data_IF_421373831976
#
_entry.id   IF_421373831976
#
_cell.length_a   1.000
_cell.length_b   1.000
_cell.length_c   1.000
_cell.angle_alpha   90.00
_cell.angle_beta   90.00
_cell.angle_gamma   90.00
#
_symmetry.space_group_name_H-M   'P 1'
#
loop_
_entity.id
_entity.type
_entity.pdbx_description
1 polymer ?
#
# COMPACT_ATOMS: atom_id res chain seq x y z
N UNK A 1 11.19 56.01 17.17
CA UNK A 1 11.45 54.85 16.63
C UNK A 1 11.77 54.68 15.43
N UNK A 2 11.47 55.47 14.36
CA UNK A 2 12.19 55.77 13.44
C UNK A 2 13.79 56.27 12.90
N UNK A 3 13.98 57.19 14.08
CA UNK A 3 15.67 57.30 13.95
C UNK A 3 16.58 56.00 14.64
N UNK A 4 15.93 55.17 14.71
CA UNK A 4 17.21 54.08 15.86
C UNK A 4 16.95 52.87 14.64
N UNK A 5 15.69 52.81 14.05
CA UNK A 5 15.39 51.97 12.82
C UNK A 5 16.64 52.47 11.41
N UNK A 6 16.84 53.55 11.05
CA UNK A 6 17.77 54.06 10.34
C UNK A 6 18.81 53.92 10.84
N UNK A 7 19.56 54.38 11.99
CA UNK A 7 20.61 54.38 12.51
C UNK A 7 21.14 53.13 12.42
N UNK A 8 20.18 51.29 12.89
CA UNK A 8 20.83 50.22 12.38
C UNK A 8 21.11 49.91 11.17
N UNK A 9 20.13 50.51 10.57
CA UNK A 9 20.21 50.01 8.90
C UNK A 9 21.78 50.82 8.11
N UNK A 10 21.56 52.20 8.61
CA UNK A 10 23.28 52.76 8.21
C UNK A 10 24.46 52.09 8.80
N UNK A 11 24.27 51.38 9.95
CA UNK A 11 25.43 50.50 10.75
C UNK A 11 25.67 49.56 9.81
N UNK A 12 24.41 48.76 9.49
CA UNK A 12 24.52 47.40 8.52
C UNK A 12 25.41 47.79 6.83
N UNK A 13 24.69 48.93 6.60
CA UNK A 13 25.50 48.93 5.23
C UNK A 13 26.89 49.50 5.48
N UNK A 14 27.57 50.12 6.24
CA UNK A 14 28.88 50.89 6.23
C UNK A 14 30.00 50.17 6.52
N UNK A 15 29.37 49.17 7.56
CA UNK A 15 30.57 48.34 7.87
C UNK A 15 30.66 46.77 7.83
N UNK A 16 31.35 45.85 7.15
CA UNK A 16 31.47 44.27 6.75
C UNK A 16 32.05 43.51 7.88
N UNK A 17 32.65 44.30 8.90
CA UNK A 17 32.69 43.31 10.33
C UNK A 17 31.21 43.58 10.84
N UNK A 18 30.60 44.40 10.68
CA UNK A 18 29.57 44.60 11.76
C UNK A 18 28.10 44.06 11.28
N UNK A 19 28.35 43.68 9.97
CA UNK A 19 27.48 42.72 9.14
C UNK A 19 27.63 40.93 9.69
N UNK A 20 28.87 40.83 9.38
CA UNK A 20 29.46 39.57 10.29
C UNK A 20 29.21 39.40 11.61
N UNK A 21 29.59 40.05 12.30
CA UNK A 21 29.21 39.86 13.63
C UNK A 21 27.52 39.58 14.20
N UNK A 22 26.91 40.82 13.33
CA UNK A 22 25.69 40.58 13.64
C UNK A 22 24.85 39.31 13.03
N UNK A 23 25.28 38.73 11.67
CA UNK A 23 24.69 37.34 11.24
C UNK A 23 25.20 36.04 11.84
N UNK A 24 26.55 36.02 12.79
CA UNK A 24 26.96 35.57 13.06
C UNK A 24 26.37 35.10 14.68
N UNK A 25 25.96 36.45 15.54
CA UNK A 25 24.57 36.21 16.72
C UNK A 25 23.41 36.00 16.13
N UNK A 26 22.88 36.53 14.84
CA UNK A 26 21.67 35.79 14.80
C UNK A 26 21.63 34.45 14.38
N UNK A 27 22.77 33.97 13.33
CA UNK A 27 22.74 32.79 13.16
C UNK A 27 23.07 31.33 14.62
N UNK A 28 23.88 32.19 15.58
CA UNK A 28 23.95 31.57 16.66
C UNK A 28 22.48 31.32 17.47
N UNK A 29 22.09 32.44 17.68
CA UNK A 29 20.49 32.50 18.36
C UNK A 29 19.64 31.64 17.45
N UNK A 30 19.34 31.60 16.39
CA UNK A 30 18.95 30.50 15.42
C UNK A 30 19.24 29.00 15.50
N UNK A 31 20.47 28.72 15.90
CA UNK A 31 21.06 27.54 16.15
C UNK A 31 20.42 26.05 17.51
N UNK A 32 20.15 27.72 18.35
CA UNK A 32 20.08 27.07 19.13
C UNK A 32 18.76 27.32 19.95
N UNK A 33 17.66 27.95 18.94
CA UNK A 33 15.78 27.73 18.99
C UNK A 33 16.25 26.21 18.31
N UNK A 34 16.48 26.30 17.02
CA UNK A 34 16.27 24.84 16.46
C UNK A 34 16.80 24.12 17.52
N UNK A 35 18.31 23.53 18.19
CA UNK A 35 18.55 22.75 18.62
C UNK A 35 17.21 22.90 20.05
N UNK A 36 17.35 23.51 20.66
CA UNK A 36 16.30 23.06 21.74
C UNK A 36 14.70 22.93 21.42
N UNK A 37 14.25 23.18 20.55
CA UNK A 37 12.62 22.78 19.54
C UNK A 37 13.18 20.97 19.06
N UNK A 38 14.39 20.47 18.10
CA UNK A 38 14.92 19.04 18.87
C UNK A 38 14.75 18.47 20.17
N UNK A 39 15.35 18.90 20.24
CA UNK A 39 15.55 18.29 22.36
C UNK A 39 13.94 18.12 22.90
N UNK A 40 13.38 19.49 22.70
CA UNK A 40 11.74 19.09 23.07
C UNK A 40 10.81 18.19 22.31
N UNK A 41 11.63 17.54 21.14
CA UNK A 41 10.51 17.12 20.48
C UNK A 41 10.66 15.78 20.58
N UNK A 42 12.15 15.31 20.67
CA UNK A 42 12.89 14.14 21.48
C UNK A 42 12.27 14.00 22.32
N UNK A 43 11.99 14.50 23.37
CA UNK A 43 11.83 14.54 24.97
C UNK A 43 10.58 14.69 24.99
N UNK A 44 9.38 14.58 24.17
CA UNK A 44 7.97 14.06 24.11
C UNK A 44 7.39 12.97 23.26
N UNK A 45 8.70 12.51 22.61
CA UNK A 45 8.29 11.15 21.83
C UNK A 45 8.52 10.04 22.01
N UNK A 46 7.74 9.32 22.84
CA UNK A 46 7.91 8.25 23.96
C UNK A 46 8.20 6.70 22.97
N UNK A 47 8.30 7.05 21.24
CA UNK A 47 8.03 5.90 20.43
C UNK A 47 9.49 5.35 19.97
N UNK A 48 10.51 5.68 20.28
CA UNK A 48 11.65 5.05 20.14
C UNK A 48 12.57 4.64 21.09
N UNK A 49 12.86 3.74 20.94
CA UNK A 49 14.36 3.18 22.24
C UNK A 49 15.01 4.13 22.49
N UNK A 50 15.43 4.26 24.07
CA UNK A 50 16.30 5.48 24.22
C UNK A 50 17.71 5.52 23.43
N UNK A 51 18.13 4.17 23.57
CA UNK A 51 19.59 4.41 22.41
C UNK A 51 19.27 4.80 21.35
N UNK A 52 18.52 4.45 20.26
CA UNK A 52 18.14 5.05 19.20
C UNK A 52 17.56 6.67 18.91
N UNK A 53 17.24 6.99 19.91
CA UNK A 53 16.74 8.70 20.11
C UNK A 53 17.68 9.21 20.40
N UNK A 54 19.05 8.73 21.56
CA UNK A 54 20.40 9.59 21.48
C UNK A 54 20.88 9.49 20.21
N UNK A 55 20.77 8.59 19.55
CA UNK A 55 21.84 8.49 18.58
C UNK A 55 21.09 9.38 17.14
N UNK A 56 20.01 9.74 17.22
CA UNK A 56 18.94 10.23 15.72
C UNK A 56 19.13 12.17 16.44
N UNK A 57 18.79 12.04 17.42
CA UNK A 57 18.89 13.73 18.37
C UNK A 57 20.66 14.22 18.26
N UNK A 58 21.65 13.12 18.65
CA UNK A 58 23.19 13.34 17.27
C UNK A 58 23.64 13.62 16.27
N UNK A 59 22.80 12.60 15.60
CA UNK A 59 22.87 12.83 13.99
C UNK A 59 21.91 14.50 13.93
N UNK A 60 20.56 14.65 14.11
CA UNK A 60 20.14 15.83 13.46
C UNK A 60 20.86 16.82 13.97
N UNK A 61 21.33 17.05 15.71
CA UNK A 61 22.33 18.21 16.00
C UNK A 61 23.72 18.45 14.98
N UNK A 62 24.44 17.54 14.48
CA UNK A 62 25.43 17.37 13.97
C UNK A 62 25.18 17.85 12.57
N UNK A 63 23.90 17.38 12.09
CA UNK A 63 23.33 18.51 10.72
C UNK A 63 23.33 19.61 10.88
N UNK A 64 22.45 20.13 11.85
CA UNK A 64 22.18 21.67 12.24
C UNK A 64 23.63 22.13 12.32
N UNK A 65 24.54 21.22 12.72
CA UNK A 65 25.91 21.68 13.50
C UNK A 65 26.51 22.50 12.22
N UNK A 66 27.14 21.70 11.59
CA UNK A 66 27.59 21.81 9.95
C UNK A 66 26.74 22.56 8.88
N UNK A 67 25.48 22.19 8.73
CA UNK A 67 24.30 23.98 8.43
C UNK A 67 24.82 25.12 8.39
N UNK A 68 24.96 25.15 9.78
CA UNK A 68 25.08 26.55 10.21
C UNK A 68 26.65 26.67 10.29
N UNK A 69 27.64 26.05 9.98
CA UNK A 69 28.82 26.13 9.55
C UNK A 69 28.59 26.68 7.94
N UNK A 70 28.41 26.20 7.61
CA UNK A 70 28.09 25.96 5.88
C UNK A 70 27.55 27.88 6.00
N UNK A 71 25.93 27.74 6.53
CA UNK A 71 25.93 29.17 6.14
C UNK A 71 26.63 30.29 6.90
N UNK A 72 27.62 29.99 7.56
CA UNK A 72 28.33 31.17 8.52
C UNK A 72 29.62 31.73 7.40
N UNK A 73 29.92 30.45 7.07
CA UNK A 73 30.68 30.80 5.59
C UNK A 73 30.44 31.26 4.42
N UNK A 74 29.10 30.72 3.89
CA UNK A 74 28.64 31.83 2.75
C UNK A 74 28.50 33.45 3.54
N UNK A 75 27.92 33.29 4.29
CA UNK A 75 27.71 35.08 5.17
C UNK A 75 29.17 35.83 4.65
N UNK A 76 29.99 34.90 5.38
CA UNK A 76 31.29 35.64 5.59
C UNK A 76 31.91 35.62 4.09
N UNK A 77 31.71 34.75 2.99
CA UNK A 77 32.16 34.94 1.92
C UNK A 77 31.11 35.81 0.53
N UNK A 78 29.98 36.11 1.42
CA UNK A 78 28.91 37.05 0.52
C UNK A 78 29.65 38.58 0.89
N UNK A 79 30.56 39.10 2.07
CA UNK A 79 31.82 40.21 1.67
C UNK A 79 32.40 40.46 0.50
N UNK A 80 33.13 39.65 0.00
CA UNK A 80 34.04 39.59 -1.20
C UNK A 80 33.32 39.25 -2.59
N UNK A 81 32.42 38.17 -2.33
CA UNK A 81 31.99 37.36 -3.56
C UNK A 81 30.70 37.91 -4.21
N UNK A 82 30.49 38.16 -5.14
CA UNK A 82 28.79 37.90 -5.25
C UNK A 82 28.42 37.06 -4.89
N UNK A 83 27.43 37.07 -4.34
CA UNK A 83 26.07 35.98 -3.47
C UNK A 83 25.54 35.08 -4.53
N UNK A 84 25.12 36.06 -5.53
CA UNK A 84 24.26 35.53 -7.08
C UNK A 84 24.95 34.04 -7.30
N UNK A 85 26.31 34.26 -7.54
CA UNK A 85 27.38 33.11 -8.28
C UNK A 85 27.11 31.73 -7.13
N UNK A 86 27.71 32.16 -5.59
CA UNK A 86 27.76 31.30 -4.62
C UNK A 86 26.38 30.77 -4.37
N UNK A 87 25.14 30.96 -4.73
CA UNK A 87 23.69 30.30 -4.67
C UNK A 87 23.42 29.87 -6.20
N UNK A 88 23.88 29.97 -7.18
CA UNK A 88 23.97 29.82 -8.52
C UNK A 88 24.69 27.85 -8.43
N UNK A 89 25.88 27.58 -7.53
CA UNK A 89 26.42 27.17 -7.70
C UNK A 89 26.03 25.70 -6.09
N UNK A 90 25.52 26.15 -4.92
CA UNK A 90 25.04 26.10 -4.39
C UNK A 90 23.03 25.42 -5.25
N UNK A 91 22.63 25.89 -5.66
CA UNK A 91 21.28 25.33 -6.60
C UNK A 91 21.87 24.45 -7.47
N UNK A 92 22.58 24.33 -7.23
CA UNK A 92 23.17 22.84 -8.46
C UNK A 92 23.12 21.70 -7.74
N UNK A 93 23.98 22.13 -6.13
CA UNK A 93 24.40 20.95 -5.39
C UNK A 93 23.18 20.64 -4.94
N UNK A 94 21.94 21.36 -4.09
CA UNK A 94 20.84 21.11 -3.70
C UNK A 94 19.91 19.97 -4.43
N UNK A 95 19.84 20.55 -6.08
CA UNK A 95 19.40 19.62 -7.21
C UNK A 95 20.19 18.14 -7.07
N UNK A 96 21.41 18.13 -7.03
CA UNK A 96 21.86 16.54 -7.26
C UNK A 96 21.76 15.84 -5.79
N UNK A 97 21.44 17.15 -4.22
CA UNK A 97 21.27 16.26 -3.77
C UNK A 97 19.20 15.93 -3.28
N UNK A 98 18.52 16.95 -3.86
CA UNK A 98 17.15 16.19 -4.08
C UNK A 98 16.74 15.45 -5.27
N UNK A 99 17.65 14.93 -6.02
CA UNK A 99 17.40 13.53 -7.05
C UNK A 99 18.33 12.59 -6.13
N UNK A 100 19.04 12.67 -5.46
CA UNK A 100 19.24 11.36 -4.77
C UNK A 100 18.22 11.34 -3.36
N UNK A 101 17.59 12.11 -2.91
CA UNK A 101 16.52 12.16 -1.58
C UNK A 101 15.02 11.49 -2.61
N UNK A 102 15.02 11.84 -4.02
CA UNK A 102 13.63 11.61 -4.01
C UNK A 102 12.76 10.16 -3.93
N UNK A 103 13.51 9.24 -3.57
CA UNK A 103 12.95 8.18 -3.46
C UNK A 103 12.30 8.10 -2.10
N UNK A 104 13.47 8.42 -0.80
CA UNK A 104 12.53 8.41 0.51
C UNK A 104 11.94 9.45 0.63
N UNK A 105 11.86 10.37 0.08
CA UNK A 105 10.63 11.91 -0.01
C UNK A 105 9.35 11.19 -0.58
N UNK A 106 9.20 10.10 -1.68
CA UNK A 106 8.25 9.55 -2.26
C UNK A 106 7.46 8.35 -1.07
N UNK A 107 8.67 7.83 -0.20
CA UNK A 107 8.26 7.04 0.27
C UNK A 107 7.76 7.52 1.67
N UNK A 108 7.96 8.70 2.21
CA UNK A 108 7.35 9.40 3.05
C UNK A 108 5.55 9.99 3.12
N UNK A 109 5.68 10.59 2.12
CA UNK A 109 4.44 10.68 1.34
C UNK A 109 3.49 10.37 1.21
N UNK A 110 3.81 9.16 0.17
CA UNK A 110 2.93 7.55 0.49
C UNK A 110 2.86 7.01 1.40
N UNK A 111 3.70 6.69 2.73
CA UNK A 111 3.51 5.99 3.72
C UNK A 111 2.37 7.22 4.75
N UNK A 112 2.59 8.59 4.76
CA UNK A 112 1.43 9.26 5.02
C UNK A 112 -0.12 9.28 4.36
N UNK A 113 -0.01 9.49 3.17
CA UNK A 113 -1.49 8.83 2.41
C UNK A 113 -1.69 7.95 2.75
N UNK A 114 -1.60 6.83 3.31
CA UNK A 114 -1.62 5.04 3.34
C UNK A 114 -2.33 5.68 4.74
N UNK A 115 -1.35 5.79 5.90
CA UNK A 115 -2.09 6.17 7.21
C UNK A 115 -3.28 7.03 7.23
N UNK A 116 -3.07 8.36 6.74
CA UNK A 116 -4.24 9.21 6.42
C UNK A 116 -5.29 8.69 6.03
N UNK A 117 -5.48 8.06 4.92
CA UNK A 117 -6.75 7.65 4.11
C UNK A 117 -7.04 6.37 4.58
N UNK A 118 -6.43 5.73 5.91
CA UNK A 118 -7.17 4.60 5.91
C UNK A 118 -7.42 3.03 4.80
N UNK A 119 -6.67 3.49 4.16
CA UNK A 119 -6.62 2.13 3.02
C UNK A 119 -5.93 0.92 3.28
N UNK A 120 -5.57 0.74 4.43
CA UNK A 120 -5.30 -0.73 4.98
C UNK A 120 -5.10 -0.44 6.73
N UNK A 121 -4.94 -1.69 7.16
CA UNK A 121 -4.93 -1.22 8.41
C UNK A 121 -3.84 -3.01 9.12
N UNK A 122 -3.63 -2.93 10.01
CA UNK A 122 -3.11 -3.67 10.86
C UNK A 122 -3.87 -4.95 10.59
N UNK A 123 -3.79 -6.14 10.64
CA UNK A 123 -4.94 -7.78 9.88
C UNK A 123 -5.50 -7.40 8.88
N UNK A 124 -5.26 -6.36 8.00
CA UNK A 124 -6.07 -6.91 6.78
C UNK A 124 -5.22 -7.99 5.66
N UNK A 125 -5.71 -8.46 5.25
CA UNK A 125 -5.25 -9.14 3.92
C UNK A 125 -5.49 -8.33 2.75
N UNK A 126 -4.51 -7.99 2.32
CA UNK A 126 -3.86 -7.48 0.75
C UNK A 126 -3.23 -8.48 -0.08
N UNK A 127 -3.65 -7.66 -1.31
CA UNK A 127 -2.11 -8.19 -2.35
C UNK A 127 -1.80 -6.31 -2.89
N UNK A 128 -1.01 -6.88 -3.05
CA UNK A 128 0.19 -5.82 -3.23
C UNK A 128 0.99 -5.96 -4.86
N UNK A 129 0.87 -4.48 -5.97
CA UNK A 129 1.25 -4.86 -7.28
C UNK A 129 0.47 -5.81 -8.24
N UNK A 130 -0.41 -6.72 -7.17
CA UNK A 130 -0.69 -7.61 -8.64
C UNK A 130 0.42 -9.50 -8.07
N UNK A 131 1.33 -9.08 -6.93
CA UNK A 131 2.14 -9.80 -6.69
C UNK A 131 2.52 -10.37 -5.57
N UNK A 132 2.25 -9.51 -4.65
CA UNK A 132 2.62 -10.15 -3.08
C UNK A 132 0.99 -9.86 -2.49
N UNK A 133 0.90 -11.45 -1.97
CA UNK A 133 -0.41 -11.56 -0.84
C UNK A 133 -0.24 -11.45 0.62
N UNK A 134 -0.38 -11.28 1.32
CA UNK A 134 -0.30 -11.02 2.72
C UNK A 134 -0.83 -10.45 3.86
N UNK A 135 -0.74 -10.27 5.08
CA UNK A 135 -1.39 -9.73 6.22
C UNK A 135 -0.84 -8.54 6.74
N UNK A 136 -1.34 -7.81 6.36
CA UNK A 136 -0.76 -6.27 7.54
C UNK A 136 0.03 -6.66 8.69
N UNK A 137 0.94 -6.53 8.75
CA UNK A 137 1.73 -6.86 9.79
C UNK A 137 2.15 -5.37 10.70
N UNK A 138 2.86 -4.09 9.85
CA UNK A 138 3.28 -3.19 10.18
C UNK A 138 2.89 -2.34 9.75
N UNK A 139 2.55 -1.07 9.57
CA UNK A 139 2.08 0.46 7.99
C UNK A 139 3.33 1.21 8.80
N UNK A 140 4.08 1.46 8.39
CA UNK A 140 5.16 2.56 8.76
C UNK A 140 5.14 3.50 7.95
N UNK A 141 6.05 4.61 8.32
CA UNK A 141 5.77 5.98 7.64
C UNK A 141 6.58 5.78 6.11
N UNK A 142 7.70 4.78 6.10
CA UNK A 142 8.52 4.46 4.91
C UNK A 142 8.52 2.72 4.26
N UNK A 143 8.13 1.91 5.38
CA UNK A 143 8.02 0.54 5.15
C UNK A 143 6.66 0.36 5.35
N UNK A 144 6.16 -0.66 4.33
CA UNK A 144 4.48 -1.38 4.67
C UNK A 144 5.38 -2.78 5.13
N UNK A 145 4.62 -3.64 6.21
CA UNK A 145 5.11 -4.97 5.76
C UNK A 145 4.14 -5.75 6.11
N UNK A 146 4.40 -6.97 5.44
CA UNK A 146 3.03 -7.70 5.08
C UNK A 146 3.72 -9.18 5.18
N UNK A 147 3.05 -10.03 5.92
CA UNK A 147 3.64 -11.51 5.90
C UNK A 147 2.72 -12.59 5.23
N UNK A 148 3.40 -12.88 4.41
CA UNK A 148 3.03 -13.89 3.20
C UNK A 148 2.16 -15.19 3.69
N UNK A 149 1.58 -15.84 3.10
CA UNK A 149 1.02 -17.37 3.52
C UNK A 149 2.44 -18.47 3.92
N UNK A 150 2.99 -18.25 2.92
CA UNK A 150 4.70 -18.65 3.22
C UNK A 150 5.33 -18.64 4.84
N UNK A 151 4.81 -17.96 5.81
CA UNK A 151 5.44 -16.88 7.27
C UNK A 151 6.20 -15.90 6.78
N UNK A 152 6.68 -15.80 5.68
CA UNK A 152 7.47 -15.06 4.98
C UNK A 152 7.17 -13.72 5.63
N UNK A 153 8.20 -12.28 5.95
CA UNK A 153 7.62 -11.31 5.93
C UNK A 153 8.58 -10.37 5.04
N UNK A 154 7.26 -10.02 4.06
CA UNK A 154 8.19 -9.09 3.29
C UNK A 154 8.01 -7.55 3.55
N UNK A 155 9.09 -7.03 2.97
CA UNK A 155 8.97 -4.92 3.45
C UNK A 155 9.48 -4.25 2.44
N UNK A 156 8.16 -3.83 2.57
CA UNK A 156 8.26 -3.16 1.01
C UNK A 156 8.26 -1.43 1.11
N UNK A 157 8.64 -0.65 0.08
CA UNK A 157 9.04 1.18 0.60
C UNK A 157 7.30 1.37 -0.06
N UNK A 158 6.59 2.37 0.78
CA UNK A 158 5.62 2.81 0.57
C UNK A 158 5.38 3.19 -1.33
N UNK A 159 6.77 4.04 -1.59
CA UNK A 159 6.87 4.44 -2.45
C UNK A 159 6.58 3.11 -3.93
N UNK A 160 6.94 2.14 -3.47
CA UNK A 160 6.88 1.42 -4.61
C UNK A 160 5.62 0.85 -4.63
N UNK A 161 5.06 0.82 -4.18
CA UNK A 161 3.15 0.67 -3.80
C UNK A 161 2.71 0.89 -4.76
N UNK A 162 2.16 0.50 -5.76
CA UNK A 162 1.18 1.05 -7.25
C UNK A 162 -0.15 0.84 -6.97
N UNK A 163 -0.65 -0.68 -6.64
CA UNK A 163 -1.64 -0.90 -5.98
C UNK A 163 -1.60 -1.52 -5.53
N UNK A 164 -3.31 -1.98 -4.45
CA UNK A 164 -3.82 -2.23 -3.33
C UNK A 164 -5.27 -2.80 -3.32
N UNK A 165 -5.16 -3.73 -3.47
CA UNK A 165 -6.69 -4.80 -3.42
C UNK A 165 -6.72 -5.30 -1.75
N UNK A 166 -7.49 -4.54 -1.04
CA UNK A 166 -7.71 -4.83 0.28
C UNK A 166 -9.15 -5.80 0.27
N UNK A 167 -8.98 -6.93 1.22
CA UNK A 167 -9.82 -8.05 1.33
C UNK A 167 -10.55 -7.56 2.31
N UNK A 168 -9.88 -6.57 3.39
CA UNK A 168 -11.38 -6.26 4.96
C UNK A 168 -12.03 -5.54 4.46
N UNK A 169 -12.53 -4.78 3.38
CA UNK A 169 -13.58 -3.75 3.61
C UNK A 169 -15.15 -4.12 3.32
N UNK A 170 -15.33 -4.08 4.72
CA UNK A 170 -16.83 -4.17 4.68
C UNK A 170 -17.41 -5.79 4.30
N UNK A 171 -17.56 -6.00 2.98
CA UNK A 171 -17.74 -7.48 3.12
C UNK A 171 -17.16 -7.80 1.58
N UNK A 172 -17.60 -9.48 1.11
CA UNK A 172 -16.95 -10.23 0.43
C UNK A 172 -17.74 -10.80 -0.42
N UNK A 173 -17.44 -10.96 -1.94
CA UNK A 173 -18.18 -11.63 -2.85
C UNK A 173 -17.72 -13.17 -3.35
N UNK A 174 -18.52 -14.13 -2.92
CA UNK A 174 -17.73 -15.63 -3.13
C UNK A 174 -18.44 -15.43 -4.70
N UNK A 175 -17.21 -15.56 -5.65
CA UNK A 175 -17.34 -15.90 -7.25
C UNK A 175 -16.75 -17.16 -7.57
N UNK A 176 -17.62 -18.46 -7.59
CA UNK A 176 -17.44 -19.63 -8.16
C UNK A 176 -17.97 -19.52 -9.31
N UNK A 177 -16.68 -20.32 -10.07
CA UNK A 177 -17.24 -21.16 -11.59
C UNK A 177 -17.18 -22.20 -11.75
N UNK A 178 -18.12 -22.65 -12.63
CA UNK A 178 -18.47 -24.30 -12.78
C UNK A 178 -18.88 -24.47 -13.98
N UNK A 179 -17.47 -25.23 -14.92
CA UNK A 179 -17.41 -25.84 -16.17
C UNK A 179 -17.98 -27.11 -16.18
N UNK A 180 -18.86 -27.34 -16.79
CA UNK A 180 -19.61 -28.99 -17.44
C UNK A 180 -19.78 -29.03 -18.70
N UNK A 181 -19.37 -30.16 -18.94
CA UNK A 181 -19.09 -30.89 -20.08
C UNK A 181 -20.07 -30.50 -21.11
N UNK A 182 -19.99 -30.08 -22.39
CA UNK A 182 -21.06 -29.51 -23.31
C UNK A 182 -21.99 -30.48 -23.77
N UNK A 183 -21.59 -32.25 -23.18
CA UNK A 183 -22.77 -33.23 -23.42
C UNK A 183 -24.20 -33.10 -22.45
N UNK A 184 -23.90 -32.18 -21.06
CA UNK A 184 -24.78 -32.17 -20.37
C UNK A 184 -26.02 -31.37 -20.27
N UNK A 185 -27.05 -31.81 -20.27
CA UNK A 185 -28.47 -31.23 -20.36
C UNK A 185 -28.25 -29.71 -19.69
N UNK A 186 -28.11 -28.42 -20.07
CA UNK A 186 -27.63 -27.25 -19.51
C UNK A 186 -29.55 -27.26 -18.42
N UNK A 187 -30.41 -27.04 -18.32
CA UNK A 187 -31.05 -27.88 -17.57
C UNK A 187 -31.27 -28.51 -16.23
N UNK A 188 -30.70 -29.51 -16.35
CA UNK A 188 -30.34 -30.39 -14.96
C UNK A 188 -29.15 -30.13 -14.54
N UNK A 189 -28.23 -29.24 -14.98
CA UNK A 189 -26.91 -28.35 -14.62
C UNK A 189 -27.49 -27.20 -13.77
N UNK A 190 -28.60 -26.42 -13.91
CA UNK A 190 -28.90 -25.39 -13.39
C UNK A 190 -29.84 -25.84 -12.50
N UNK A 191 -30.99 -27.13 -12.18
CA UNK A 191 -31.56 -27.81 -10.94
C UNK A 191 -30.34 -28.41 -10.08
N UNK A 192 -29.26 -28.95 -10.24
CA UNK A 192 -28.29 -29.36 -9.76
C UNK A 192 -27.59 -28.45 -8.51
N UNK A 193 -27.31 -26.79 -9.55
CA UNK A 193 -26.47 -25.67 -8.88
C UNK A 193 -27.62 -25.12 -7.94
N UNK A 194 -29.08 -24.97 -8.47
CA UNK A 194 -29.91 -24.36 -7.35
C UNK A 194 -30.13 -25.51 -6.22
N UNK A 195 -30.00 -26.32 -6.29
CA UNK A 195 -30.30 -27.41 -4.89
C UNK A 195 -28.35 -27.43 -3.97
N UNK A 196 -27.39 -27.19 -4.95
CA UNK A 196 -25.96 -26.64 -4.08
C UNK A 196 -26.46 -25.22 -3.34
N UNK A 197 -27.02 -23.96 -4.19
CA UNK A 197 -27.43 -23.06 -3.31
C UNK A 197 -28.18 -23.06 -2.30
N UNK A 198 -28.99 -24.07 -2.55
CA UNK A 198 -29.77 -24.39 -1.19
C UNK A 198 -28.99 -24.95 0.00
N UNK A 199 -28.22 -26.02 -0.20
CA UNK A 199 -27.10 -26.49 0.74
C UNK A 199 -26.20 -25.35 1.37
N UNK A 200 -25.50 -24.81 0.40
CA UNK A 200 -24.77 -23.28 0.63
C UNK A 200 -25.39 -22.89 1.57
N UNK A 201 -27.23 -21.73 1.57
CA UNK A 201 -27.19 -21.31 2.57
C UNK A 201 -27.68 -21.82 3.57
N UNK A 202 -28.29 -23.01 4.17
CA UNK A 202 -28.15 -23.63 4.99
C UNK A 202 -27.20 -24.49 5.64
N UNK A 203 -25.68 -24.84 5.18
CA UNK A 203 -24.29 -25.74 6.26
C UNK A 203 -23.19 -23.77 6.18
N UNK A 204 -23.48 -23.27 4.68
CA UNK A 204 -22.23 -21.82 4.93
C UNK A 204 -23.41 -20.74 5.03
N UNK A 205 -24.56 -20.54 5.54
CA UNK A 205 -25.29 -19.53 5.66
C UNK A 205 -24.77 -18.54 6.71
N UNK A 206 -24.46 -19.04 8.05
CA UNK A 206 -23.75 -18.58 8.77
C UNK A 206 -22.70 -17.09 8.41
N UNK A 207 -21.60 -17.43 7.50
CA UNK A 207 -20.78 -16.33 7.06
C UNK A 207 -21.54 -15.72 5.67
N UNK A 208 -22.80 -15.55 5.48
CA UNK A 208 -23.25 -14.19 4.80
C UNK A 208 -23.34 -13.16 5.63
N UNK A 209 -22.92 -12.38 4.88
CA UNK A 209 -22.98 -10.76 5.20
C UNK A 209 -24.57 -10.76 5.49
N UNK A 210 -25.04 -9.82 6.69
CA UNK A 210 -26.21 -10.13 7.53
C UNK A 210 -26.10 -8.54 7.19
N UNK A 211 -27.74 -7.89 6.82
CA UNK A 211 -28.48 -6.76 7.01
C UNK A 211 -28.67 -6.24 8.65
N UNK A 212 -28.91 -4.62 8.78
CA UNK A 212 -29.35 -4.51 10.35
C UNK A 212 -30.81 -5.27 10.98
N UNK A 213 -31.65 -6.01 9.88
CA UNK A 213 -32.40 -6.78 10.31
C UNK A 213 -31.90 -7.67 10.62
N UNK A 214 -30.67 -8.33 10.30
CA UNK A 214 -30.18 -9.72 10.62
C UNK A 214 -30.29 -10.48 8.95
N UNK A 215 -31.12 -10.32 8.23
CA UNK A 215 -31.09 -11.03 7.01
C UNK A 215 -29.99 -11.05 6.06
N UNK A 216 -30.20 -11.94 5.22
CA UNK A 216 -28.90 -11.95 4.31
C UNK A 216 -28.57 -10.85 3.19
N UNK A 217 -27.51 -9.85 3.00
CA UNK A 217 -27.37 -9.45 1.80
C UNK A 217 -27.95 -9.70 0.61
N UNK A 218 -27.04 -10.82 -0.18
CA UNK A 218 -27.07 -11.77 -0.77
C UNK A 218 -26.82 -12.90 -0.09
N UNK A 219 -27.61 -13.86 -0.52
CA UNK A 219 -27.52 -15.01 0.19
C UNK A 219 -26.63 -15.85 -0.98
N UNK A 220 -26.30 -17.45 -1.67
CA UNK A 220 -25.93 -17.80 -1.91
C UNK A 220 -26.89 -17.98 -3.35
N UNK A 221 -26.77 -17.57 -5.03
CA UNK A 221 -27.53 -17.74 -5.66
C UNK A 221 -26.93 -18.51 -7.02
N UNK A 222 -27.95 -19.10 -8.14
CA UNK A 222 -27.19 -19.11 -9.07
C UNK A 222 -26.89 -17.74 -9.83
N UNK A 223 -26.32 -17.29 -10.83
CA UNK A 223 -25.74 -16.00 -10.94
C UNK A 223 -26.37 -16.54 -12.38
N UNK A 224 -25.75 -17.30 -12.95
CA UNK A 224 -26.38 -17.71 -14.36
C UNK A 224 -25.42 -18.33 -15.13
N UNK A 225 -25.46 -18.95 -15.95
CA UNK A 225 -24.35 -19.08 -17.55
C UNK A 225 -23.52 -17.79 -17.67
N UNK A 226 -22.31 -18.08 -17.37
CA UNK A 226 -21.27 -17.04 -17.66
C UNK A 226 -20.53 -17.40 -18.83
N UNK A 227 -20.59 -18.55 -19.49
CA UNK A 227 -19.88 -18.68 -20.76
C UNK A 227 -20.59 -20.08 -21.30
N UNK A 228 -20.94 -19.94 -22.82
CA UNK A 228 -20.87 -20.77 -23.68
C UNK A 228 -19.83 -22.09 -24.40
N UNK A 229 -18.43 -21.73 -23.62
CA UNK A 229 -17.27 -21.91 -24.49
C UNK A 229 -16.24 -21.01 -23.58
N UNK A 230 -16.21 -22.01 -22.45
CA UNK A 230 -14.90 -21.85 -21.40
C UNK A 230 -13.51 -22.56 -21.86
N UNK A 231 -12.88 -21.45 -22.57
CA UNK A 231 -11.34 -22.55 -23.02
C UNK A 231 -11.77 -24.13 -23.94
N UNK A 232 -12.98 -24.18 -24.57
CA UNK A 232 -13.50 -25.10 -25.17
C UNK A 232 -13.68 -26.66 -24.56
N UNK A 233 -13.45 -26.09 -22.76
CA UNK A 233 -14.01 -27.27 -22.45
C UNK A 233 -15.23 -27.42 -22.06
N UNK A 234 -16.47 -26.63 -21.97
CA UNK A 234 -17.59 -26.82 -21.71
C UNK A 234 -18.56 -25.54 -21.46
N UNK A 235 -19.61 -25.64 -20.73
CA UNK A 235 -20.26 -24.68 -20.57
C UNK A 235 -19.81 -24.26 -19.14
N UNK A 236 -19.87 -22.64 -19.24
CA UNK A 236 -19.45 -21.96 -17.39
C UNK A 236 -20.43 -21.59 -16.75
N UNK A 237 -21.04 -21.90 -15.85
CA UNK A 237 -21.88 -21.23 -15.22
C UNK A 237 -21.47 -20.57 -13.68
N UNK A 238 -21.63 -19.83 -12.97
CA UNK A 238 -21.55 -18.98 -11.79
C UNK A 238 -22.33 -19.42 -10.37
N UNK A 239 -22.05 -19.64 -9.56
CA UNK A 239 -22.59 -19.09 -8.14
C UNK A 239 -21.59 -17.62 -7.40
N UNK A 240 -22.77 -17.15 -6.84
CA UNK A 240 -22.44 -15.80 -6.35
C UNK A 240 -22.78 -16.38 -4.86
N UNK A 241 -22.29 -14.97 -3.65
CA UNK A 241 -23.09 -14.79 -2.34
C UNK A 241 -22.26 -13.66 -1.92
N UNK A 242 -22.79 -13.14 -0.70
CA UNK A 242 -21.68 -11.88 -0.37
C UNK A 242 -21.42 -12.47 1.16
N UNK A 243 -20.71 -12.37 1.59
CA UNK A 243 -20.05 -13.22 2.88
C UNK A 243 -19.34 -11.74 3.70
N UNK A 244 -19.17 -12.37 4.97
CA UNK A 244 -18.57 -11.23 5.74
C UNK A 244 -16.85 -11.49 5.36
N UNK A 245 -15.89 -10.58 5.25
CA UNK A 245 -14.74 -10.32 4.71
C UNK A 245 -13.62 -11.04 5.38
N UNK A 246 -13.92 -11.12 6.82
CA UNK A 246 -12.72 -12.13 7.57
C UNK A 246 -12.93 -13.41 7.50
N UNK A 247 -14.19 -14.46 6.86
CA UNK A 247 -14.25 -15.72 6.78
C UNK A 247 -14.57 -16.13 4.91
N UNK A 248 -14.20 -14.99 4.69
CA UNK A 248 -13.72 -15.27 2.72
C UNK A 248 -13.08 -16.32 2.35
N UNK A 249 -12.29 -16.76 2.66
CA UNK A 249 -11.58 -17.66 2.14
C UNK A 249 -11.74 -18.92 3.09
N UNK A 250 -12.99 -19.09 3.84
CA UNK A 250 -12.99 -20.40 4.76
C UNK A 250 -14.63 -20.35 3.67
N UNK A 251 -15.48 -19.52 3.28
CA UNK A 251 -16.90 -19.49 2.63
C UNK A 251 -16.27 -19.86 1.43
N UNK A 252 -15.25 -19.38 0.30
CA UNK A 252 -15.34 -19.59 -0.77
C UNK A 252 -14.44 -21.54 -0.77
N UNK A 253 -13.95 -21.84 0.31
CA UNK A 253 -13.33 -23.27 0.41
C UNK A 253 -14.91 -24.12 0.38
N UNK A 254 -15.79 -24.15 1.57
CA UNK A 254 -16.87 -24.50 1.47
C UNK A 254 -17.91 -24.54 0.17
N UNK A 255 -17.94 -24.04 -0.49
CA UNK A 255 -18.66 -23.25 -1.73
C UNK A 255 -18.12 -24.28 -1.94
N UNK A 256 -16.85 -24.16 -3.22
CA UNK A 256 -16.57 -25.25 -3.57
C UNK A 256 -16.38 -26.59 -3.63
N UNK A 257 -16.83 -26.81 -2.02
CA UNK A 257 -16.87 -28.28 -1.69
C UNK A 257 -18.01 -28.51 -1.95
N UNK A 258 -19.41 -28.18 -1.75
CA UNK A 258 -20.84 -28.26 -1.38
C UNK A 258 -20.80 -28.50 -3.04
N UNK A 259 -20.61 -27.37 -4.02
CA UNK A 259 -20.61 -27.44 -5.33
C UNK A 259 -19.68 -28.68 -5.91
N UNK A 260 -19.04 -29.17 -6.04
CA UNK A 260 -18.50 -30.43 -6.32
C UNK A 260 -19.51 -31.34 -5.66
N UNK A 261 -19.84 -31.71 -4.72
CA UNK A 261 -20.22 -32.61 -3.89
C UNK A 261 -21.66 -33.03 -4.30
N UNK A 262 -22.43 -31.94 -4.64
CA UNK A 262 -23.87 -31.43 -4.94
C UNK A 262 -23.69 -32.00 -7.11
N UNK A 263 -22.77 -31.28 -7.75
CA UNK A 263 -22.94 -31.87 -8.95
C UNK A 263 -22.46 -33.54 -8.79
N UNK A 264 -21.81 -34.16 -8.00
CA UNK A 264 -21.64 -35.62 -8.05
C UNK A 264 -22.59 -36.22 -7.73
N UNK A 265 -23.44 -35.45 -6.71
CA UNK A 265 -24.67 -36.51 -6.38
C UNK A 265 -25.60 -36.46 -7.88
N UNK A 266 -25.67 -35.21 -8.28
CA UNK A 266 -26.68 -35.11 -9.69
C UNK A 266 -26.34 -35.77 -10.60
N UNK A 267 -24.90 -36.34 -10.78
CA UNK A 267 -24.37 -37.17 -11.64
C UNK A 267 -23.82 -36.26 -13.11
N UNK A 268 -24.19 -34.96 -12.61
CA UNK A 268 -23.24 -33.75 -13.72
C UNK A 268 -21.96 -33.47 -13.80
N UNK A 269 -21.26 -34.39 -15.06
CA UNK A 269 -20.06 -34.78 -15.84
C UNK A 269 -19.27 -33.06 -15.19
N UNK A 270 -17.98 -33.37 -14.98
CA UNK A 270 -17.36 -31.76 -15.04
C UNK A 270 -16.52 -31.59 -16.72
N UNK A 271 -16.53 -30.62 -16.83
CA UNK A 271 -15.36 -30.21 -17.97
C UNK A 271 -14.22 -30.94 -17.95
N UNK A 272 -13.71 -31.97 -19.08
CA UNK A 272 -12.25 -32.43 -19.63
C UNK A 272 -11.80 -32.26 -20.72
N UNK A 273 -10.69 -32.18 -20.96
CA UNK A 273 -9.85 -31.84 -22.03
C UNK A 273 -10.25 -32.93 -22.75
N UNK A 274 -10.82 -32.73 -23.92
CA UNK A 274 -10.64 -33.61 -24.87
C UNK A 274 -9.63 -33.77 -26.02
N UNK A 275 -8.79 -34.53 -26.34
CA UNK A 275 -7.27 -34.49 -27.22
C UNK A 275 -8.06 -35.71 -28.57
N UNK A 276 -8.87 -34.86 -29.81
CA UNK A 276 -8.56 -35.96 -30.95
C UNK A 276 -7.27 -36.31 -31.50
N UNK A 277 -6.63 -37.00 -31.60
CA UNK A 277 -5.43 -37.21 -32.36
C UNK A 277 -5.58 -37.85 -33.62
N UNK A 278 -5.70 -36.95 -34.44
CA UNK A 278 -5.93 -37.58 -36.51
C UNK A 278 -4.25 -38.00 -36.22
N UNK A 279 -4.48 -39.26 -36.47
CA UNK A 279 -2.84 -39.76 -36.98
C UNK A 279 -3.18 -40.35 -38.85
N UNK A 280 -2.22 -39.30 -39.16
CA UNK A 280 -2.60 -39.29 -40.92
C UNK A 280 -1.97 -40.66 -41.62
N UNK A 281 -1.84 -41.58 -41.70
CA UNK A 281 -1.52 -42.59 -42.03
C UNK A 281 -1.18 -42.05 -43.58
N UNK A 282 0.35 -41.91 -43.96
CA UNK A 282 0.56 -41.12 -45.38
C UNK A 282 0.40 -43.01 -46.63
N UNK A 283 -0.39 -42.91 -46.99
CA UNK A 283 -0.19 -43.76 -47.96
C UNK A 283 1.08 -43.41 -48.76
N UNK A 284 2.16 -44.30 -48.79
CA UNK A 284 3.68 -44.32 -49.37
C UNK A 284 2.70 -44.73 -50.82
N UNK A 285 2.81 -44.23 -52.04
CA UNK A 285 2.66 -44.68 -53.66
C UNK A 285 4.28 -44.53 -54.02
#
# INVERSE_FOLDING_TARGET
MEQFGSFIIDLFEYNNTVQILASAIILFVAVMIIRKVIRSFFKRTSFIEERKEKTLEAMVNSIVSYGALIAFIIIVLSTWIDIGKILAGAGIIGIIIGFGAQSLIKDFFAGIFLLYEKQLLKGDYITLNNTHHGIVEDVGLRFLKIREWSGKLLTISNGQIKTIENYNIEYMRVIEHVTTNFLEDPRKVFTALEAACVRLNDEVGMFLKKDLAKKPIEPFKVYGMYSLNDQYHGYQYTITGVVEDLVYWTASKETRRIIAETMFDHNIAMAEQRVQVQSYSSKEE
#
